data_IF_346886506079
#
_entry.id   IF_346886506079
#
_cell.length_a   1.000
_cell.length_b   1.000
_cell.length_c   1.000
_cell.angle_alpha   90.00
_cell.angle_beta   90.00
_cell.angle_gamma   90.00
#
_symmetry.space_group_name_H-M   'P 1'
#
loop_
_entity.id
_entity.type
_entity.pdbx_description
1 polymer ?
#
# COMPACT_ATOMS: atom_id res chain seq x y z
N UNK A 1 11.76 16.00 -8.01
CA UNK A 1 11.32 14.23 -8.32
C UNK A 1 11.92 13.75 -10.04
N UNK A 2 12.12 12.75 -10.50
CA UNK A 2 13.17 12.47 -11.35
C UNK A 2 11.84 12.53 -12.61
N UNK A 3 10.51 11.93 -12.00
CA UNK A 3 9.29 12.03 -13.47
C UNK A 3 8.38 13.33 -13.75
N UNK A 4 8.60 14.24 -12.58
CA UNK A 4 8.02 15.61 -12.25
C UNK A 4 6.58 15.17 -11.99
N UNK A 5 5.99 14.59 -11.65
CA UNK A 5 4.48 13.76 -10.96
C UNK A 5 5.00 12.76 -9.93
N UNK A 6 3.83 12.69 -8.80
CA UNK A 6 3.28 11.57 -7.81
C UNK A 6 3.21 10.41 -8.07
N UNK A 7 4.07 9.23 -8.08
CA UNK A 7 3.51 8.10 -8.99
C UNK A 7 2.64 7.51 -7.87
N UNK A 8 2.16 6.51 -8.81
CA UNK A 8 0.60 6.17 -8.38
C UNK A 8 0.76 4.59 -7.34
N UNK A 9 -0.05 4.34 -6.62
CA UNK A 9 0.19 3.41 -5.83
C UNK A 9 0.36 2.22 -5.79
N UNK A 10 -0.02 1.58 -7.43
CA UNK A 10 0.96 0.67 -7.75
C UNK A 10 2.19 0.46 -8.41
N UNK A 11 3.07 1.46 -8.96
CA UNK A 11 4.34 1.71 -8.46
C UNK A 11 4.96 1.10 -7.36
N UNK A 12 4.59 1.80 -6.44
CA UNK A 12 5.08 1.31 -4.93
C UNK A 12 4.88 0.03 -4.56
N UNK A 13 3.44 -0.82 -4.80
CA UNK A 13 3.02 -1.79 -4.75
C UNK A 13 4.03 -2.67 -5.55
N UNK A 14 4.25 -2.39 -6.73
CA UNK A 14 5.19 -3.09 -7.58
C UNK A 14 7.14 -3.51 -7.12
N UNK A 15 7.35 -1.74 -7.13
CA UNK A 15 8.78 -1.79 -6.13
C UNK A 15 8.83 -2.56 -4.46
N UNK A 16 7.53 -2.69 -4.06
CA UNK A 16 7.87 -3.60 -2.85
C UNK A 16 7.80 -5.12 -2.92
N UNK A 17 6.85 -5.46 -3.66
CA UNK A 17 6.87 -6.81 -4.28
C UNK A 17 8.23 -7.29 -4.93
N UNK A 18 9.15 -6.57 -5.70
CA UNK A 18 10.83 -6.84 -5.81
C UNK A 18 11.26 -7.08 -5.07
N UNK A 19 11.31 -6.13 -3.46
CA UNK A 19 11.86 -6.52 -1.97
C UNK A 19 11.77 -7.97 -1.74
N UNK A 20 10.80 -7.98 -1.48
CA UNK A 20 9.97 -9.05 -1.10
C UNK A 20 10.29 -10.18 -1.85
N UNK A 21 10.52 -10.53 -3.05
CA UNK A 21 11.04 -11.38 -3.76
C UNK A 21 12.34 -11.77 -3.56
N UNK A 22 13.22 -10.57 -3.38
CA UNK A 22 14.69 -10.70 -2.81
C UNK A 22 14.73 -11.64 -1.59
N UNK A 23 14.50 -10.69 -0.76
CA UNK A 23 14.55 -11.49 0.30
C UNK A 23 13.88 -12.97 0.44
N UNK A 24 13.22 -13.22 0.45
CA UNK A 24 12.47 -14.72 -0.24
C UNK A 24 13.48 -15.87 -0.61
N UNK A 25 14.01 -14.97 -2.11
CA UNK A 25 15.24 -16.07 -2.52
C UNK A 25 16.38 -15.97 -1.75
N UNK A 26 16.89 -15.02 -1.19
CA UNK A 26 18.04 -15.25 -0.20
C UNK A 26 17.82 -16.03 0.76
N UNK A 27 16.81 -15.87 1.94
CA UNK A 27 16.45 -16.66 2.84
C UNK A 27 16.31 -18.33 2.39
N UNK A 28 15.52 -18.61 1.20
CA UNK A 28 15.58 -19.84 0.13
C UNK A 28 16.60 -20.76 0.26
N UNK A 29 18.08 -19.26 -0.47
CA UNK A 29 19.37 -19.79 -0.84
C UNK A 29 18.91 -20.81 -2.16
N UNK A 30 17.84 -20.49 -2.60
CA UNK A 30 17.52 -21.99 -3.36
C UNK A 30 16.74 -21.31 -5.11
N UNK A 31 16.47 -21.26 -5.96
CA UNK A 31 15.16 -21.09 -7.31
C UNK A 31 14.34 -22.45 -7.24
N UNK A 32 14.18 -22.87 -6.47
CA UNK A 32 13.27 -24.41 -6.11
C UNK A 32 11.93 -23.61 -5.80
N UNK A 33 11.03 -23.79 -6.62
CA UNK A 33 9.71 -23.10 -5.96
C UNK A 33 9.14 -23.42 -4.94
N UNK A 34 8.92 -24.46 -4.62
CA UNK A 34 9.00 -24.80 -3.12
C UNK A 34 9.39 -24.29 -1.99
N UNK A 35 10.64 -24.07 -2.30
CA UNK A 35 11.43 -23.47 -1.03
C UNK A 35 11.19 -21.98 -0.86
N UNK A 36 10.98 -21.56 -2.34
CA UNK A 36 10.52 -19.83 -2.30
C UNK A 36 9.30 -19.50 -1.68
N UNK A 37 8.22 -20.46 -2.01
CA UNK A 37 7.42 -20.33 -1.78
C UNK A 37 7.16 -20.43 -0.44
N UNK A 38 7.72 -21.45 0.67
CA UNK A 38 7.92 -21.11 1.60
C UNK A 38 8.63 -20.22 2.44
N UNK A 39 9.74 -19.84 1.96
CA UNK A 39 10.47 -18.65 2.19
C UNK A 39 9.14 -17.68 2.29
N UNK A 40 8.53 -17.44 1.11
CA UNK A 40 7.34 -16.12 0.75
C UNK A 40 6.36 -16.13 2.22
N UNK A 41 5.94 -17.23 2.47
CA UNK A 41 5.04 -17.72 3.28
C UNK A 41 5.56 -16.94 4.79
N UNK A 42 6.75 -17.40 4.85
CA UNK A 42 7.07 -16.88 6.21
C UNK A 42 7.64 -15.31 6.18
N UNK A 43 7.50 -14.49 5.09
CA UNK A 43 7.77 -13.14 5.41
C UNK A 43 7.21 -12.43 6.15
N UNK A 44 7.90 -11.36 7.11
CA UNK A 44 8.07 -10.87 8.20
C UNK A 44 8.45 -9.62 7.75
N UNK A 45 8.95 -8.31 6.98
CA UNK A 45 9.34 -7.50 7.19
C UNK A 45 8.69 -6.12 6.71
N UNK A 46 9.56 -4.59 6.73
CA UNK A 46 9.14 -3.52 6.84
C UNK A 46 9.98 -3.56 5.55
N UNK A 47 9.08 -2.36 4.27
CA UNK A 47 9.40 -1.57 3.34
C UNK A 47 8.95 -0.41 3.50
N UNK A 48 9.40 0.37 2.74
CA UNK A 48 9.13 1.47 2.58
C UNK A 48 7.53 1.79 1.98
N UNK A 49 6.88 0.32 1.69
CA UNK A 49 5.12 0.41 1.13
C UNK A 49 4.78 0.39 3.00
N UNK A 50 5.10 0.03 3.99
CA UNK A 50 4.81 -0.46 4.92
C UNK A 50 4.95 -1.84 5.67
N UNK A 51 4.53 -2.30 6.47
CA UNK A 51 4.96 -3.57 6.90
C UNK A 51 4.07 -5.05 5.93
N UNK A 52 5.41 -5.90 5.74
CA UNK A 52 4.62 -7.19 4.55
C UNK A 52 4.81 -8.94 5.58
N UNK A 53 3.14 -8.85 6.00
CA UNK A 53 3.34 -10.17 6.59
C UNK A 53 2.22 -11.34 6.08
N UNK A 54 2.82 -12.36 5.46
CA UNK A 54 1.36 -12.95 4.99
C UNK A 54 0.78 -14.18 5.81
N UNK A 55 -0.49 -13.90 5.71
CA UNK A 55 -1.83 -14.75 6.54
C UNK A 55 -1.32 -16.39 5.75
N UNK A 56 -2.26 -17.38 6.67
CA UNK A 56 -2.16 -18.36 6.11
C UNK A 56 -3.37 -18.57 4.94
N UNK A 57 -3.53 -17.36 4.23
CA UNK A 57 -4.46 -17.08 3.08
C UNK A 57 -3.48 -16.20 1.94
N UNK A 58 -2.46 -16.24 2.32
CA UNK A 58 -1.58 -15.62 1.53
C UNK A 58 -1.34 -14.14 1.23
N UNK A 59 -2.68 -13.42 1.77
CA UNK A 59 -2.99 -12.00 1.85
C UNK A 59 -2.16 -11.15 3.50
N UNK A 60 -1.57 -9.67 2.85
CA UNK A 60 -1.07 -9.12 3.53
C UNK A 60 -1.61 -8.98 4.92
N UNK A 61 -1.64 -9.37 6.32
CA UNK A 61 -2.31 -8.92 7.33
C UNK A 61 -1.52 -7.81 7.65
N UNK A 62 -0.39 -7.87 7.95
CA UNK A 62 0.59 -6.48 8.88
C UNK A 62 0.18 -5.13 8.18
N UNK A 63 -0.02 -5.01 6.79
CA UNK A 63 -0.57 -3.45 6.77
C UNK A 63 -2.02 -3.26 6.08
N UNK A 64 -2.41 -2.51 7.54
CA UNK A 64 -4.22 -1.70 7.16
C UNK A 64 -4.29 -1.02 6.46
N UNK A 65 -5.61 -1.71 5.53
CA UNK A 65 -6.41 -0.51 5.01
C UNK A 65 -6.51 1.11 5.08
N UNK A 66 -7.02 1.65 4.35
CA UNK A 66 -6.81 3.45 4.95
C UNK A 66 -8.04 3.44 3.38
N UNK A 67 -8.56 4.71 3.91
CA UNK A 67 -9.82 5.81 3.31
C UNK A 67 -9.27 6.74 3.15
N UNK A 68 -9.66 7.02 1.48
CA UNK A 68 -9.58 8.20 1.17
C UNK A 68 -10.82 8.83 0.53
N UNK A 69 -10.84 10.36 1.03
CA UNK A 69 -12.05 11.05 -0.09
C UNK A 69 -11.22 12.16 -0.76
N UNK A 70 -11.56 11.97 -1.57
CA UNK A 70 -11.76 13.35 -2.86
C UNK A 70 -12.29 14.36 -2.66
N UNK A 71 -10.94 15.38 -2.55
CA UNK A 71 -11.81 16.55 -2.42
C UNK A 71 -10.94 17.27 -3.38
N UNK A 72 -12.01 18.40 -4.19
CA UNK A 72 -11.43 19.61 -4.89
C UNK A 72 -11.97 20.57 -4.70
N UNK A 73 -10.60 21.90 -4.95
CA UNK A 73 -10.79 23.40 -4.47
C UNK A 73 -10.55 24.15 -6.01
N UNK A 74 -12.04 24.24 -6.49
CA UNK A 74 -11.64 25.03 -8.04
C UNK A 74 -11.34 23.65 -9.12
N UNK A 75 -10.29 23.61 -10.16
CA UNK A 75 -10.02 22.87 -10.39
C UNK A 75 -8.97 21.89 -10.36
N UNK A 76 -8.39 22.07 -9.16
CA UNK A 76 -7.66 20.96 -7.85
C UNK A 76 -8.31 20.06 -7.24
N UNK A 77 -8.17 18.56 -7.53
CA UNK A 77 -8.42 17.66 -7.03
C UNK A 77 -7.34 16.97 -6.20
N UNK A 78 -7.79 16.70 -4.54
CA UNK A 78 -6.94 15.61 -3.92
C UNK A 78 -7.13 14.23 -3.48
N UNK A 79 -6.54 13.62 -2.85
CA UNK A 79 -7.49 12.87 -2.00
C UNK A 79 -6.61 12.83 -0.60
N UNK A 80 -7.48 12.78 0.22
CA UNK A 80 -7.10 13.50 1.86
C UNK A 80 -7.58 11.69 2.22
N UNK A 81 -6.60 11.70 3.02
CA UNK A 81 -6.56 10.52 4.16
C UNK A 81 -7.14 10.63 5.57
N UNK A 82 -8.75 10.06 5.95
CA UNK A 82 -9.56 10.17 6.76
C UNK A 82 -10.09 8.89 7.52
N UNK A 83 -9.57 7.79 7.23
CA UNK A 83 -9.58 6.99 8.07
C UNK A 83 -8.60 6.23 7.77
N UNK A 84 -7.73 4.97 8.94
CA UNK A 84 -8.42 5.22 10.36
C UNK A 84 -7.73 6.29 10.44
N UNK A 85 -8.70 6.72 11.92
CA UNK A 85 -8.17 8.44 12.69
C UNK A 85 -7.14 8.96 12.96
N UNK A 86 -6.30 7.51 13.25
CA UNK A 86 -5.10 7.68 13.93
C UNK A 86 -3.68 8.11 13.03
N UNK A 87 -4.48 8.09 11.57
CA UNK A 87 -2.95 8.61 10.41
C UNK A 87 -4.15 9.54 9.90
N UNK A 88 -5.49 9.89 10.02
CA UNK A 88 -5.91 10.57 8.86
C UNK A 88 -5.54 12.21 8.99
N UNK A 89 -4.79 12.54 7.87
CA UNK A 89 -4.60 13.56 8.07
C UNK A 89 -6.11 15.05 7.49
N UNK A 90 -6.72 14.58 7.22
CA UNK A 90 -8.55 15.73 7.31
C UNK A 90 -9.38 14.45 8.14
N UNK A 91 -10.15 15.52 8.61
CA UNK A 91 -11.55 15.08 8.92
C UNK A 91 -12.59 14.20 7.58
N UNK A 92 -13.22 13.36 7.77
CA UNK A 92 -14.06 12.96 7.22
C UNK A 92 -15.20 14.08 6.67
N UNK A 93 -15.29 14.70 5.23
CA UNK A 93 -16.93 15.14 5.33
C UNK A 93 -17.87 14.46 5.02
N UNK A 94 -19.64 14.36 5.85
CA UNK A 94 -20.40 13.96 5.78
C UNK A 94 -21.16 14.70 6.30
N UNK A 95 -22.67 14.20 5.77
CA UNK A 95 -22.84 14.04 4.16
C UNK A 95 -22.29 14.64 3.18
N UNK A 96 -21.85 13.61 2.33
CA UNK A 96 -20.92 13.85 0.94
C UNK A 96 -21.66 14.53 0.22
N UNK A 97 -20.97 16.70 -0.02
CA UNK A 97 -22.08 17.48 -1.12
C UNK A 97 -22.43 16.96 -1.96
N UNK A 98 -23.42 17.71 -2.47
CA UNK A 98 -24.01 17.21 -3.98
C UNK A 98 -23.00 17.54 -4.76
N UNK A 99 -23.42 16.97 -6.14
CA UNK A 99 -22.37 16.60 -7.16
C UNK A 99 -21.61 18.26 -7.44
N UNK A 100 -23.08 18.87 -7.46
CA UNK A 100 -22.87 20.42 -8.18
C UNK A 100 -22.34 21.15 -7.21
N UNK A 101 -21.98 20.79 -5.71
CA UNK A 101 -21.34 21.70 -5.21
C UNK A 101 -19.89 21.11 -4.70
N UNK A 102 -19.18 19.96 -5.25
CA UNK A 102 -17.77 19.93 -5.16
C UNK A 102 -16.97 20.60 -5.74
#
# INVERSE_FOLDING_TARGET
>A
MAFGYTPPYQAAESSAALLVWKDAFERANSFDTEKVRDALAKTDMQTFYGNIKFGSGGQNTAKPMVLFQVRCEGDTCENRLVAPTKWASHKLVHPVPKWSER
#
